data_IF_691133761535
#
_entry.id   IF_691133761535
#
_cell.length_a   1.000
_cell.length_b   1.000
_cell.length_c   1.000
_cell.angle_alpha   90.00
_cell.angle_beta   90.00
_cell.angle_gamma   90.00
#
_symmetry.space_group_name_H-M   'P 1'
#
loop_
_entity.id
_entity.type
_entity.pdbx_description
1 polymer ?
#
# COMPACT_ATOMS: atom_id res chain seq x y z
N UNK A 1 -14.12 2.08 -1.61
CA UNK A 1 -12.76 2.71 -0.88
C UNK A 1 -12.01 2.62 -1.85
N UNK A 2 -10.98 3.73 -1.54
CA UNK A 2 -9.99 4.40 -1.78
C UNK A 2 -8.78 4.67 -1.29
N UNK A 3 -7.49 4.18 -2.00
CA UNK A 3 -6.12 4.41 -1.05
C UNK A 3 -6.30 6.02 -1.21
N UNK A 4 -5.69 6.26 0.38
CA UNK A 4 -5.36 7.62 0.63
C UNK A 4 -4.21 8.29 -0.79
N UNK A 5 -4.39 9.32 -0.99
CA UNK A 5 -3.75 10.24 -2.03
C UNK A 5 -2.39 10.35 -1.59
N UNK A 6 -2.26 10.54 -0.29
CA UNK A 6 -0.53 10.61 -0.43
C UNK A 6 0.16 8.76 -0.03
N UNK A 7 -0.46 7.95 0.52
CA UNK A 7 -0.23 6.89 0.06
C UNK A 7 0.00 6.13 -1.12
N UNK A 8 -1.11 6.71 -2.09
CA UNK A 8 -0.87 6.19 -3.25
C UNK A 8 0.10 6.52 -4.00
N UNK A 9 0.49 8.53 -3.71
CA UNK A 9 1.23 8.96 -4.51
C UNK A 9 3.10 8.61 -3.73
N UNK A 10 2.70 8.14 -2.75
CA UNK A 10 4.40 7.06 -2.52
C UNK A 10 4.31 5.38 -3.12
N UNK A 11 3.40 5.39 -3.55
CA UNK A 11 3.63 3.94 -4.51
C UNK A 11 3.82 4.27 -5.57
N UNK A 12 2.82 5.54 -6.06
CA UNK A 12 3.74 5.65 -7.60
C UNK A 12 5.17 6.11 -7.51
N UNK A 13 5.55 6.44 -6.77
CA UNK A 13 7.43 7.21 -6.59
C UNK A 13 7.64 6.05 -6.24
N UNK A 14 7.67 4.96 -5.96
CA UNK A 14 8.07 3.58 -5.43
C UNK A 14 7.97 2.58 -6.32
N UNK A 15 7.77 2.42 -7.41
CA UNK A 15 7.68 1.42 -7.99
C UNK A 15 6.92 0.45 -7.97
N UNK A 16 4.92 1.31 -7.76
CA UNK A 16 4.06 0.80 -6.91
C UNK A 16 4.22 -0.09 -6.18
N UNK A 17 4.71 0.06 -5.11
CA UNK A 17 5.11 -0.77 -3.93
C UNK A 17 5.22 0.50 -3.04
N UNK A 18 4.63 -0.49 -1.32
CA UNK A 18 5.08 0.28 -0.41
C UNK A 18 4.85 -0.71 0.63
N UNK A 19 6.01 -0.46 1.76
CA UNK A 19 5.99 -0.85 3.11
C UNK A 19 5.01 -0.43 4.14
N UNK A 20 5.08 -0.98 5.14
CA UNK A 20 4.97 -1.08 6.39
C UNK A 20 5.32 0.40 7.26
N UNK A 21 6.72 -0.11 7.14
CA UNK A 21 7.62 1.03 7.22
C UNK A 21 7.10 2.90 6.70
N UNK A 22 7.23 2.76 5.30
CA UNK A 22 6.80 3.63 4.73
C UNK A 22 5.63 4.05 5.12
N UNK A 23 4.42 3.39 5.49
CA UNK A 23 3.36 3.77 5.48
C UNK A 23 3.05 4.60 7.39
N UNK A 24 4.12 3.75 8.28
CA UNK A 24 4.13 4.35 9.49
C UNK A 24 4.71 5.81 9.36
N UNK A 25 5.55 5.89 8.72
CA UNK A 25 6.57 7.25 8.19
C UNK A 25 5.49 8.59 7.98
N UNK A 26 4.19 8.09 7.10
CA UNK A 26 3.61 9.08 6.55
C UNK A 26 2.44 9.07 7.62
N UNK A 27 2.83 8.32 8.76
CA UNK A 27 1.95 9.21 9.73
C UNK A 27 0.10 8.11 10.32
N UNK A 28 0.37 7.12 9.61
CA UNK A 28 -0.74 6.16 9.03
C UNK A 28 -0.68 5.28 10.14
N UNK A 29 -1.37 4.47 10.10
CA UNK A 29 -1.17 2.86 11.25
C UNK A 29 -1.78 1.88 9.99
N UNK A 30 -0.30 0.93 10.43
CA UNK A 30 -0.19 0.01 9.44
C UNK A 30 -1.36 -0.94 8.87
N UNK A 31 -2.29 -1.24 10.08
CA UNK A 31 -3.68 -1.74 9.89
C UNK A 31 -4.54 -1.06 8.67
N UNK A 32 -4.10 0.30 7.93
CA UNK A 32 -4.61 0.43 6.80
C UNK A 32 -3.94 -0.24 5.76
N UNK A 33 -3.21 -0.69 5.55
CA UNK A 33 -2.74 -1.50 4.70
C UNK A 33 -3.52 -2.93 4.34
N UNK A 34 -3.77 -3.46 5.78
CA UNK A 34 -4.92 -4.63 5.92
C UNK A 34 -6.17 -4.46 5.05
N UNK A 35 -6.59 -3.30 5.44
CA UNK A 35 -8.10 -2.67 4.77
C UNK A 35 -8.03 -2.57 3.42
N UNK A 36 -6.51 -2.27 3.06
CA UNK A 36 -6.52 -1.97 1.00
C UNK A 36 -6.46 -3.27 0.61
N UNK A 37 -5.94 -4.12 1.12
CA UNK A 37 -5.55 -5.86 0.49
C UNK A 37 -7.36 -6.03 0.70
N UNK A 38 -7.75 -6.28 1.98
CA UNK A 38 -9.38 -6.72 2.45
C UNK A 38 -10.67 -6.16 1.42
N UNK A 39 -9.99 -5.00 0.63
CA UNK A 39 -10.87 -3.91 -0.50
C UNK A 39 -10.25 -4.30 -1.76
N UNK A 40 -9.11 -5.45 -1.75
CA UNK A 40 -8.86 -5.72 -3.56
C UNK A 40 -8.39 -4.18 -4.14
N UNK A 41 -7.66 -3.46 -3.34
CA UNK A 41 -6.64 -2.02 -3.39
C UNK A 41 -5.34 -2.50 -3.73
N UNK A 42 -4.68 -3.55 -2.78
CA UNK A 42 -3.50 -3.84 -2.79
C UNK A 42 -3.71 -5.39 -2.65
N UNK A 43 -1.66 -5.92 -3.19
CA UNK A 43 -1.74 -7.03 -2.99
C UNK A 43 -0.69 -7.46 -1.96
N UNK A 44 -0.37 -8.25 -1.13
CA UNK A 44 1.13 -8.38 -0.28
C UNK A 44 2.08 -8.94 -1.05
N UNK A 45 2.75 -8.26 -1.73
CA UNK A 45 3.97 -9.01 -2.61
C UNK A 45 4.94 -10.11 -1.51
N UNK A 46 5.43 -9.72 -0.72
CA UNK A 46 5.65 -10.26 0.46
C UNK A 46 5.83 -9.46 1.88
N UNK A 47 6.46 -10.54 2.83
CA UNK A 47 6.37 -9.97 4.39
C UNK A 47 7.02 -8.40 4.33
N UNK A 48 5.64 -7.45 4.68
CA UNK A 48 5.95 -6.28 4.91
C UNK A 48 5.52 -5.51 3.61
N UNK A 49 5.65 -5.97 2.25
CA UNK A 49 5.58 -5.35 1.23
C UNK A 49 4.28 -5.21 0.42
N UNK A 50 4.16 -4.43 0.00
CA UNK A 50 2.64 -4.76 -0.68
C UNK A 50 2.48 -3.72 -2.17
N UNK A 51 1.95 -4.38 -3.01
CA UNK A 51 1.67 -3.59 -4.12
C UNK A 51 0.60 -3.37 -4.82
N UNK A 52 0.04 -2.50 -5.49
CA UNK A 52 -1.29 -2.25 -6.40
C UNK A 52 -1.45 -3.81 -6.61
N UNK A 53 -2.81 -3.57 -6.71
CA UNK A 53 -3.33 -4.53 -7.09
C UNK A 53 -3.65 -4.94 -8.99
N UNK A 54 -3.26 -4.09 -9.46
CA UNK A 54 -3.10 -3.61 -11.32
C UNK A 54 -1.93 -3.69 -11.44
N UNK A 55 -1.05 -4.13 -10.89
CA UNK A 55 0.75 -4.29 -10.89
C UNK A 55 0.66 -5.53 -10.69
N UNK A 56 -0.20 -6.63 -9.73
CA UNK A 56 0.18 -7.84 -9.64
C UNK A 56 -0.37 -8.87 -10.89
N UNK A 57 -0.57 -8.73 -11.83
CA UNK A 57 -0.67 -9.37 -13.36
C UNK A 57 0.02 -9.59 -14.01
#
# INVERSE_FOLDING_TARGET
>A
MHINPMILEKIKRNNNMITTAQVVELGFSRTILSKYVKAGLLERSRHGVYILSDSAH
#
